data_IF_041454069237
#
_entry.id   IF_041454069237
#
_cell.length_a   1.000
_cell.length_b   1.000
_cell.length_c   1.000
_cell.angle_alpha   90.00
_cell.angle_beta   90.00
_cell.angle_gamma   90.00
#
_symmetry.space_group_name_H-M   'P 1'
#
loop_
_entity.id
_entity.type
_entity.pdbx_description
1 polymer ?
#
# COMPACT_ATOMS: atom_id res chain seq x y z
N UNK A 1 14.38 3.50 3.65
CA UNK A 1 14.24 3.38 5.56
C UNK A 1 13.60 4.37 6.30
N UNK A 2 12.68 3.72 6.32
CA UNK A 2 11.49 4.99 7.50
C UNK A 2 12.13 5.12 8.60
N UNK A 3 11.55 5.85 9.39
CA UNK A 3 12.32 6.38 10.92
C UNK A 3 10.97 5.95 11.41
N UNK A 4 11.26 6.07 13.25
CA UNK A 4 10.08 6.04 13.74
C UNK A 4 9.16 7.05 13.45
N UNK A 5 9.65 8.19 13.69
CA UNK A 5 8.70 9.56 13.17
C UNK A 5 7.73 9.22 12.53
N UNK A 6 8.14 8.23 11.32
CA UNK A 6 7.31 7.95 9.89
C UNK A 6 6.08 7.57 10.21
N UNK A 7 6.08 6.63 11.17
CA UNK A 7 5.02 5.73 11.71
C UNK A 7 3.60 7.07 12.55
N UNK A 8 4.10 7.65 13.26
CA UNK A 8 3.53 8.90 14.04
C UNK A 8 2.48 9.29 13.10
N UNK A 9 3.27 9.94 12.23
CA UNK A 9 3.06 11.23 10.86
C UNK A 9 2.03 10.01 10.29
N UNK A 10 2.39 9.01 10.02
CA UNK A 10 1.19 8.20 9.65
C UNK A 10 0.30 7.17 9.89
N UNK A 11 0.12 7.03 11.51
CA UNK A 11 -0.38 6.71 12.41
C UNK A 11 -1.91 6.36 11.90
N UNK A 12 -2.91 7.73 10.68
CA UNK A 12 -4.04 7.56 10.19
C UNK A 12 -4.36 6.03 9.11
N UNK A 13 -3.34 6.49 8.03
CA UNK A 13 -3.13 5.81 7.27
C UNK A 13 -2.58 4.65 7.34
N UNK A 14 -1.96 3.87 8.71
CA UNK A 14 -1.54 2.65 8.87
C UNK A 14 -2.94 2.02 9.37
N UNK A 15 -3.51 3.03 10.46
CA UNK A 15 -4.87 2.24 10.68
C UNK A 15 -6.34 2.03 9.37
N UNK A 16 -5.84 2.80 8.70
CA UNK A 16 -6.79 2.66 7.13
C UNK A 16 -6.18 1.43 6.57
N UNK A 17 -4.74 1.29 6.11
CA UNK A 17 -4.08 -0.64 5.80
C UNK A 17 -4.93 -1.33 7.02
N UNK A 18 -4.82 -1.45 7.74
CA UNK A 18 -5.34 -2.36 9.18
C UNK A 18 -6.90 -2.36 8.92
N UNK A 19 -7.44 -1.53 8.46
CA UNK A 19 -9.30 -2.24 8.18
C UNK A 19 -9.67 -2.73 7.02
N UNK A 20 -8.84 -2.16 6.01
CA UNK A 20 -8.95 -2.67 4.46
C UNK A 20 -8.59 -4.26 4.64
N UNK A 21 -7.61 -4.51 4.98
CA UNK A 21 -6.57 -5.38 5.32
C UNK A 21 -7.86 -6.70 5.98
N UNK A 22 -9.01 -6.20 7.14
CA UNK A 22 -9.45 -7.03 8.13
C UNK A 22 -10.62 -7.46 7.07
N UNK A 23 -11.15 -6.01 6.12
CA UNK A 23 -11.91 -6.23 5.46
C UNK A 23 -11.95 -7.01 3.99
N UNK A 24 -10.77 -7.49 3.66
CA UNK A 24 -9.60 -8.17 2.65
C UNK A 24 -9.39 -9.85 3.53
N UNK A 25 -9.62 -10.03 4.34
CA UNK A 25 -9.19 -11.17 5.48
C UNK A 25 -7.55 -11.75 5.04
N UNK A 26 -6.49 -10.67 4.86
CA UNK A 26 -5.51 -10.48 4.58
C UNK A 26 -4.15 -11.26 5.74
N UNK A 27 -3.57 -12.19 5.44
CA UNK A 27 -2.45 -12.68 6.87
C UNK A 27 -1.88 -11.86 7.11
N UNK A 28 -1.05 -11.81 8.11
CA UNK A 28 -0.20 -11.07 9.10
C UNK A 28 0.76 -10.67 8.10
N UNK A 29 1.65 -11.57 7.61
CA UNK A 29 2.65 -11.71 6.44
C UNK A 29 2.21 -10.05 5.72
N UNK A 30 0.68 -10.61 4.52
CA UNK A 30 0.82 -9.42 3.54
C UNK A 30 0.77 -8.07 4.04
N UNK A 31 -0.49 -7.82 5.59
CA UNK A 31 -0.21 -6.82 6.28
C UNK A 31 1.04 -5.81 6.65
N UNK A 32 1.88 -6.94 7.23
CA UNK A 32 3.73 -6.53 7.60
C UNK A 32 4.05 -5.78 6.62
N UNK A 33 3.67 -6.93 4.98
CA UNK A 33 4.21 -6.17 3.78
C UNK A 33 3.56 -4.97 3.39
N UNK A 34 2.50 -4.88 2.85
CA UNK A 34 1.65 -3.67 3.12
C UNK A 34 2.44 -2.65 3.73
N UNK A 35 2.45 -2.65 5.04
CA UNK A 35 2.80 -1.50 5.72
C UNK A 35 4.19 -0.91 5.75
N UNK A 36 5.40 -1.52 5.09
CA UNK A 36 6.66 -1.57 5.01
C UNK A 36 6.65 -1.26 3.36
N UNK A 37 6.13 -1.19 2.56
CA UNK A 37 5.63 -0.89 1.10
C UNK A 37 5.05 0.56 1.14
N UNK A 38 4.35 0.68 1.76
CA UNK A 38 3.54 1.97 2.06
C UNK A 38 5.00 3.11 3.06
N UNK A 39 4.97 2.66 3.72
CA UNK A 39 6.21 3.44 4.78
C UNK A 39 7.62 4.05 3.78
N UNK A 40 7.92 3.11 3.41
CA UNK A 40 8.82 3.34 2.48
C UNK A 40 8.42 4.23 1.29
N UNK A 41 7.55 4.21 0.76
CA UNK A 41 7.08 5.22 -0.18
C UNK A 41 7.19 6.50 0.04
N UNK A 42 5.70 6.50 1.32
CA UNK A 42 5.58 7.59 1.61
C UNK A 42 6.67 8.52 2.29
N UNK A 43 7.42 7.93 2.89
CA UNK A 43 8.78 8.31 3.58
C UNK A 43 9.88 9.21 2.76
N UNK A 44 9.93 9.25 1.53
CA UNK A 44 10.10 9.52 0.66
C UNK A 44 9.92 11.17 -0.34
N UNK A 45 8.60 11.35 -0.33
CA UNK A 45 8.24 12.30 -0.71
C UNK A 45 8.18 13.61 -0.03
N UNK A 46 8.54 14.34 -0.56
CA UNK A 46 9.66 16.30 -0.71
C UNK A 46 8.31 16.97 -1.19
N UNK A 47 7.41 16.72 -1.74
CA UNK A 47 6.39 17.57 -1.94
C UNK A 47 5.21 17.69 -1.18
N UNK A 48 4.46 19.16 -1.29
CA UNK A 48 2.91 19.06 -0.79
C UNK A 48 2.07 18.20 -1.50
N UNK A 49 2.03 17.91 -2.83
CA UNK A 49 1.23 17.14 -3.62
C UNK A 49 1.13 15.68 -3.76
N UNK A 50 2.53 15.12 -3.21
CA UNK A 50 2.48 13.72 -2.99
C UNK A 50 1.75 13.78 -1.81
N UNK A 51 1.85 14.44 -0.56
CA UNK A 51 1.69 14.55 0.41
C UNK A 51 0.31 14.73 1.07
N UNK A 52 -0.61 15.56 -0.24
CA UNK A 52 -2.21 15.06 -0.19
C UNK A 52 -2.60 13.53 0.50
N UNK A 53 -4.34 13.56 0.59
CA UNK A 53 -4.77 12.44 1.29
C UNK A 53 -4.53 11.75 0.22
N UNK A 54 -5.65 12.06 -1.06
CA UNK A 54 -5.86 11.30 -2.20
C UNK A 54 -4.87 10.29 -2.82
N UNK A 55 -3.51 10.66 -2.61
CA UNK A 55 -2.04 10.42 -3.15
C UNK A 55 -1.87 9.10 -1.93
N UNK A 56 -1.98 9.65 -0.77
CA UNK A 56 -1.41 8.20 0.12
C UNK A 56 -2.64 7.50 0.39
N UNK A 57 -4.17 7.39 -0.07
CA UNK A 57 -4.95 6.35 -0.38
C UNK A 57 -4.41 5.85 -1.39
N UNK A 58 -4.44 6.49 -2.72
CA UNK A 58 -4.01 5.60 -3.56
C UNK A 58 -2.29 4.44 -3.08
N UNK A 59 -1.63 5.03 -2.62
CA UNK A 59 -0.26 4.50 -1.98
C UNK A 59 -1.06 3.03 -0.68
N UNK A 60 -1.89 3.46 -0.10
CA UNK A 60 -3.00 2.36 1.08
C UNK A 60 -2.95 1.65 -0.05
N UNK A 61 -4.02 1.59 -0.90
CA UNK A 61 -4.74 0.27 -1.64
C UNK A 61 -3.27 -0.10 -2.47
N UNK A 62 -2.47 0.57 -3.43
CA UNK A 62 -1.30 -0.26 -3.88
C UNK A 62 -0.13 -0.62 -3.03
N UNK A 63 0.22 -0.81 -1.85
CA UNK A 63 0.53 -1.62 -0.72
C UNK A 63 0.37 -2.52 -0.52
N UNK A 64 -1.28 -2.24 0.20
CA UNK A 64 -2.21 -3.70 0.09
C UNK A 64 -2.77 -4.80 -0.58
N UNK A 65 -2.46 -4.16 -2.73
CA UNK A 65 -2.41 -5.03 -3.41
C UNK A 65 -1.29 -5.58 -3.74
N UNK A 66 -0.15 -5.51 -3.62
CA UNK A 66 1.15 -5.47 -3.69
C UNK A 66 1.30 -6.64 -2.81
N UNK A 67 1.50 -6.27 -1.42
CA UNK A 67 1.26 -7.08 -0.20
C UNK A 67 0.64 -8.49 -0.32
N UNK A 68 -0.76 -8.42 -0.90
CA UNK A 68 -1.50 -9.42 -0.70
C UNK A 68 -0.61 -10.46 -1.78
N UNK A 69 -0.39 -9.95 -2.99
CA UNK A 69 0.20 -10.27 -3.90
C UNK A 69 1.85 -11.22 -3.84
N UNK A 70 2.68 -10.52 -2.83
CA UNK A 70 3.72 -11.44 -2.39
C UNK A 70 3.75 -12.17 -1.66
N UNK A 71 2.79 -12.06 -0.74
CA UNK A 71 2.27 -12.95 0.39
C UNK A 71 1.41 -14.09 -0.08
N UNK A 72 1.32 -14.10 -1.01
CA UNK A 72 0.24 -14.94 -1.37
C UNK A 72 -1.55 -15.23 -1.37
N UNK A 73 -1.91 -14.22 -0.59
CA UNK A 73 -3.31 -13.99 -0.70
C UNK A 73 -4.17 -13.24 -2.14
N UNK A 74 -2.87 -12.77 -2.92
CA UNK A 74 -3.73 -12.94 -3.89
C UNK A 74 -5.03 -12.16 -4.30
N UNK A 75 -5.28 -11.52 -3.53
CA UNK A 75 -6.60 -10.40 -3.70
C UNK A 75 -6.55 -9.55 -4.47
N UNK A 76 -8.03 -9.69 -5.44
CA UNK A 76 -7.84 -8.81 -6.99
C UNK A 76 -7.95 -7.16 -6.77
N UNK A 77 -7.25 -6.30 -7.60
CA UNK A 77 -7.38 -4.88 -7.78
C UNK A 77 -9.06 -4.22 -7.49
N UNK A 78 -9.78 -5.22 -7.86
CA UNK A 78 -10.90 -4.91 -7.81
C UNK A 78 -11.68 -4.99 -6.52
N UNK A 79 -11.05 -6.01 -5.62
CA UNK A 79 -11.38 -5.94 -4.33
C UNK A 79 -10.81 -5.08 -3.54
N UNK A 80 -9.69 -4.99 -3.78
CA UNK A 80 -8.79 -4.06 -3.00
C UNK A 80 -9.40 -2.49 -3.49
N UNK A 81 -9.67 -2.43 -3.85
CA UNK A 81 -10.25 -0.91 -4.55
C UNK A 81 -11.71 -0.63 -3.59
N UNK A 82 -12.38 -1.66 -3.84
CA UNK A 82 -13.60 -1.26 -2.41
C UNK A 82 -13.22 -1.46 -1.34
N UNK A 83 -12.09 -2.41 -1.14
CA UNK A 83 -11.78 -1.77 0.41
C UNK A 83 -11.07 -0.90 0.91
N UNK A 84 -9.95 -0.22 -0.18
CA UNK A 84 -9.70 1.47 0.18
C UNK A 84 -10.72 2.65 -0.07
N UNK A 85 -11.83 1.98 -1.05
CA UNK A 85 -12.09 3.24 -2.05
C UNK A 85 -11.85 4.19 -2.99
N UNK A 86 -11.26 3.41 -3.61
CA UNK A 86 -10.92 4.10 -4.97
C UNK A 86 -10.83 3.35 -6.14
N UNK A 87 -10.50 4.06 -7.66
CA UNK A 87 -10.77 3.31 -8.56
C UNK A 87 -9.91 1.92 -8.59
N UNK A 88 -10.34 0.86 -9.03
CA UNK A 88 -9.34 0.32 -9.78
C UNK A 88 -7.96 0.19 -10.61
N UNK A 89 -8.27 1.51 -11.22
CA UNK A 89 -7.30 2.04 -11.84
C UNK A 89 -6.65 2.55 -11.31
N UNK A 90 -6.50 3.68 -10.01
CA UNK A 90 -5.57 4.07 -8.85
C UNK A 90 -4.25 3.06 -8.65
N UNK A 91 -4.61 1.59 -8.32
CA UNK A 91 -4.24 0.28 -8.03
C UNK A 91 -3.09 0.26 -9.50
N UNK A 92 -3.46 -0.24 -10.71
CA UNK A 92 -3.14 -0.79 -11.53
C UNK A 92 -2.23 0.08 -12.16
N UNK A 93 -2.65 1.81 -11.88
CA UNK A 93 -0.95 2.13 -12.38
C UNK A 93 -0.29 2.36 -11.56
N UNK A 94 0.15 2.39 -10.18
CA UNK A 94 1.09 2.73 -9.19
C UNK A 94 1.60 1.55 -8.40
N UNK A 95 0.68 0.17 -8.83
CA UNK A 95 1.16 -1.05 -8.07
C UNK A 95 3.12 -1.44 -8.33
N UNK A 96 3.05 -1.33 -9.80
CA UNK A 96 4.46 -1.63 -10.37
C UNK A 96 5.73 -0.72 -9.90
N UNK A 97 5.38 0.16 -9.78
CA UNK A 97 5.95 1.48 -9.81
C UNK A 97 6.78 1.33 -8.49
N UNK A 98 5.65 0.93 -7.25
CA UNK A 98 5.67 0.77 -5.73
C UNK A 98 6.55 -0.15 -5.55
N UNK A 99 6.48 -1.79 -6.28
CA UNK A 99 7.61 -2.33 -5.90
C UNK A 99 8.85 -2.15 -6.47
N UNK A 100 8.90 -1.78 -7.58
CA UNK A 100 10.08 -1.30 -7.80
C UNK A 100 10.98 -0.25 -7.45
N UNK A 101 10.58 0.64 -6.49
CA UNK A 101 10.51 1.75 -5.71
C UNK A 101 11.19 0.71 -4.47
N UNK A 102 10.60 -0.33 -4.19
CA UNK A 102 10.74 -0.89 -3.04
C UNK A 102 11.91 -1.95 -3.00
N UNK A 103 12.18 -2.16 -4.74
CA UNK A 103 13.87 -2.71 -4.68
C UNK A 103 13.33 -4.70 -4.88
N UNK A 104 11.98 -4.35 -5.40
CA UNK A 104 11.19 -5.56 -5.60
C UNK A 104 10.76 -5.80 -6.91
N UNK A 105 11.14 -7.22 -7.42
CA UNK A 105 10.11 -7.19 -8.81
C UNK A 105 9.14 -7.84 -8.69
N UNK A 106 7.91 -7.00 -9.59
CA UNK A 106 6.52 -8.04 -9.96
C UNK A 106 7.04 -9.56 -10.25
N UNK A 107 6.06 -10.50 -9.52
CA UNK A 107 6.33 -11.87 -10.16
C UNK A 107 6.05 -11.81 -11.36
N UNK A 108 6.16 -12.82 -12.28
CA UNK A 108 6.44 -13.04 -13.49
C UNK A 108 5.68 -14.08 -14.19
N UNK A 109 4.36 -14.66 -13.81
CA UNK A 109 3.64 -15.40 -14.01
C UNK A 109 2.68 -15.18 -14.19
#
# INVERSE_FOLDING_TARGET
MYRARDYVENERWLAEIEQAADRLELGTAARSRATDLFLSTVSDWESTEERDADSRRAVVAASLYAGSLIEGDQRSQSNVADAVGVARLTIQQRWKDLLEEAGLQPPSW
#
